data_IF_759639006607
#
_entry.id   IF_759639006607
#
_cell.length_a   1.000
_cell.length_b   1.000
_cell.length_c   1.000
_cell.angle_alpha   90.00
_cell.angle_beta   90.00
_cell.angle_gamma   90.00
#
_symmetry.space_group_name_H-M   'P 1'
#
loop_
_entity.id
_entity.type
_entity.pdbx_description
1 polymer ?
#
# COMPACT_ATOMS: atom_id res chain seq x y z
N UNK A 1 19.52 -7.14 -3.28
CA UNK A 1 19.12 -8.30 -4.43
C UNK A 1 18.14 -7.40 -5.39
N UNK A 2 18.51 -7.21 -6.62
CA UNK A 2 17.77 -6.48 -6.99
C UNK A 2 16.08 -7.10 -7.89
N UNK A 3 15.43 -6.44 -8.26
CA UNK A 3 13.85 -7.09 -8.75
C UNK A 3 14.08 -8.32 -9.87
N UNK A 4 14.73 -8.51 -10.65
CA UNK A 4 15.06 -9.69 -11.59
C UNK A 4 15.24 -11.37 -10.80
N UNK A 5 16.35 -10.83 -9.64
CA UNK A 5 17.25 -11.62 -8.83
C UNK A 5 16.01 -11.80 -7.65
N UNK A 6 15.20 -11.41 -7.41
CA UNK A 6 13.65 -11.79 -6.37
C UNK A 6 12.88 -12.58 -7.36
N UNK A 7 12.72 -12.15 -8.40
CA UNK A 7 11.84 -12.91 -9.20
C UNK A 7 12.55 -14.44 -8.97
N UNK A 8 13.48 -14.14 -9.69
CA UNK A 8 14.16 -15.69 -9.53
C UNK A 8 14.03 -16.55 -8.47
N UNK A 9 14.05 -16.06 -7.04
CA UNK A 9 14.53 -16.29 -5.74
C UNK A 9 12.97 -16.94 -5.64
N UNK A 10 11.79 -16.30 -6.03
CA UNK A 10 10.63 -16.63 -5.79
C UNK A 10 10.19 -17.85 -6.42
N UNK A 11 10.82 -18.12 -8.23
CA UNK A 11 10.53 -19.43 -8.75
C UNK A 11 11.23 -20.77 -8.03
N UNK A 12 12.66 -20.28 -7.72
CA UNK A 12 13.71 -21.46 -6.74
C UNK A 12 12.55 -21.75 -5.25
N UNK A 13 12.37 -20.85 -4.54
CA UNK A 13 11.69 -21.26 -3.24
C UNK A 13 10.30 -21.93 -3.89
N UNK A 14 9.09 -22.01 -4.63
CA UNK A 14 8.31 -22.58 -5.45
C UNK A 14 8.74 -23.80 -5.83
N UNK A 15 9.56 -24.01 -6.43
CA UNK A 15 10.27 -25.10 -6.81
C UNK A 15 10.34 -26.34 -6.23
N UNK A 16 11.15 -25.73 -4.68
CA UNK A 16 11.47 -26.72 -3.87
C UNK A 16 10.05 -26.31 -2.61
N UNK A 17 9.00 -25.84 -3.34
CA UNK A 17 8.02 -26.45 -2.24
C UNK A 17 8.31 -25.09 -0.81
N UNK A 18 9.12 -24.38 -1.00
CA UNK A 18 9.75 -23.56 0.61
C UNK A 18 8.77 -22.67 0.39
N UNK A 19 9.28 -21.75 2.28
CA UNK A 19 8.48 -20.65 2.20
C UNK A 19 8.52 -19.34 1.18
N UNK A 20 7.32 -18.82 1.19
CA UNK A 20 7.49 -17.85 -0.21
C UNK A 20 7.29 -16.21 0.16
N UNK A 21 6.39 -16.38 1.62
CA UNK A 21 5.68 -14.90 2.01
C UNK A 21 7.07 -13.72 2.20
N UNK A 22 8.11 -13.69 2.49
CA UNK A 22 9.27 -13.27 2.53
C UNK A 22 9.46 -12.86 1.42
N UNK A 23 9.58 -13.07 0.14
CA UNK A 23 9.83 -13.29 -0.66
C UNK A 23 9.05 -12.31 -1.82
N UNK A 24 7.79 -12.81 -1.69
CA UNK A 24 6.84 -12.29 -2.12
C UNK A 24 6.16 -11.16 -1.83
N UNK A 25 6.25 -10.58 -0.05
CA UNK A 25 6.53 -9.22 0.17
C UNK A 25 7.10 -8.49 -0.41
N UNK A 26 8.64 -8.55 -0.47
CA UNK A 26 9.56 -7.91 -0.98
C UNK A 26 9.23 -7.51 -2.53
N UNK A 27 9.23 -8.60 -3.71
CA UNK A 27 8.50 -8.26 -4.93
C UNK A 27 7.52 -7.47 -4.93
N UNK A 28 5.89 -7.68 -3.92
CA UNK A 28 4.68 -6.77 -4.25
C UNK A 28 5.46 -5.40 -3.56
N UNK A 29 6.10 -5.10 -2.87
CA UNK A 29 6.73 -3.86 -2.30
C UNK A 29 7.36 -3.13 -3.46
N UNK A 30 8.73 -3.62 -4.03
CA UNK A 30 9.10 -3.29 -5.43
C UNK A 30 8.59 -3.02 -6.56
N UNK A 31 7.56 -4.26 -6.95
CA UNK A 31 6.53 -3.55 -8.21
C UNK A 31 5.50 -2.48 -7.75
N UNK A 32 5.65 -2.30 -6.28
CA UNK A 32 4.51 -1.68 -5.91
C UNK A 32 5.03 0.01 -6.29
N UNK A 33 6.48 0.05 -6.25
CA UNK A 33 7.34 1.28 -6.07
C UNK A 33 7.63 1.90 -7.73
N UNK A 34 7.33 0.92 -8.42
CA UNK A 34 7.32 0.59 -9.73
C UNK A 34 6.10 1.28 -10.52
N UNK A 35 5.11 1.40 -10.21
CA UNK A 35 3.75 1.48 -10.61
C UNK A 35 3.20 -0.10 -11.13
N UNK A 36 4.25 -1.46 -11.41
CA UNK A 36 3.47 -2.14 -12.03
C UNK A 36 2.68 -3.25 -11.78
N UNK A 37 1.26 -2.47 -11.86
CA UNK A 37 0.05 -3.24 -10.97
C UNK A 37 -0.44 -4.28 -11.54
N UNK A 38 0.26 -4.60 -12.80
CA UNK A 38 -0.72 -6.04 -13.17
C UNK A 38 0.11 -7.20 -12.52
N UNK A 39 1.65 -7.25 -12.64
CA UNK A 39 2.59 -7.85 -11.59
C UNK A 39 2.20 -7.91 -9.98
N UNK A 40 1.80 -6.73 -9.77
CA UNK A 40 1.54 -6.94 -8.13
C UNK A 40 0.28 -7.61 -8.02
N UNK A 41 -0.93 -7.49 -8.62
CA UNK A 41 -2.10 -7.65 -8.56
C UNK A 41 -2.13 -9.67 -8.45
N UNK A 42 -1.18 -10.07 -9.89
CA UNK A 42 -0.88 -11.15 -9.64
C UNK A 42 -0.19 -11.71 -8.39
N UNK A 43 0.93 -11.15 -7.78
CA UNK A 43 2.03 -11.25 -6.51
C UNK A 43 0.80 -11.73 -5.58
N UNK A 44 0.00 -10.65 -5.38
CA UNK A 44 -1.17 -10.11 -4.40
C UNK A 44 -2.10 -11.10 -4.44
N UNK A 45 -2.24 -12.11 -5.39
CA UNK A 45 -3.06 -12.72 -5.41
C UNK A 45 -2.63 -14.43 -4.72
N UNK A 46 -1.05 -14.90 -5.20
CA UNK A 46 -0.64 -16.10 -5.07
C UNK A 46 -0.53 -15.29 -3.41
N UNK A 47 -0.09 -14.08 -2.97
CA UNK A 47 0.00 -13.84 -1.80
C UNK A 47 -1.08 -14.60 -0.33
N UNK A 48 -2.46 -13.89 -1.12
CA UNK A 48 -3.54 -14.69 -0.52
C UNK A 48 -3.93 -15.99 -0.54
N UNK A 49 -3.88 -16.80 -1.73
CA UNK A 49 -4.23 -18.00 -2.26
C UNK A 49 -3.21 -19.37 -0.87
N UNK A 50 -1.78 -18.29 -0.65
CA UNK A 50 -1.08 -19.34 0.49
C UNK A 50 -1.15 -18.97 1.90
N UNK A 51 -2.55 -17.88 2.20
CA UNK A 51 -3.02 -17.77 3.46
C UNK A 51 -2.59 -16.77 4.01
N UNK A 52 -1.52 -16.31 3.23
CA UNK A 52 -1.07 -14.86 3.99
C UNK A 52 -1.46 -13.52 3.82
N UNK A 53 -1.45 -12.54 4.62
CA UNK A 53 -2.41 -11.79 5.13
C UNK A 53 -1.29 -10.06 4.78
N UNK A 54 -1.87 -9.55 4.10
CA UNK A 54 -0.96 -8.05 4.09
C UNK A 54 -1.00 -7.37 5.69
N UNK A 55 0.57 -6.20 5.73
CA UNK A 55 0.37 -5.61 6.94
C UNK A 55 -0.02 -3.87 6.64
N UNK A 56 -0.35 -3.23 6.82
CA UNK A 56 -1.03 -1.65 7.17
C UNK A 56 0.64 -1.72 6.08
N UNK A 57 1.96 -1.58 6.10
CA UNK A 57 3.05 -1.28 5.02
C UNK A 57 3.01 -1.85 4.12
N UNK A 58 2.58 -3.14 3.60
CA UNK A 58 2.09 -3.08 2.91
C UNK A 58 0.87 -3.38 1.79
N UNK A 59 -0.18 -3.01 2.73
CA UNK A 59 -1.28 -2.12 2.07
C UNK A 59 -0.98 -0.50 1.52
N UNK A 60 -0.25 0.20 2.36
CA UNK A 60 0.39 1.46 1.96
C UNK A 60 1.10 1.48 0.54
N UNK A 61 1.76 0.47 0.16
CA UNK A 61 2.49 -0.08 -0.91
C UNK A 61 1.62 -0.20 -2.03
N UNK A 62 0.72 -0.85 -1.57
CA UNK A 62 -0.23 -1.54 -2.60
C UNK A 62 -1.21 -0.17 -2.79
N UNK A 63 -1.72 0.96 -2.31
CA UNK A 63 -2.37 2.18 -2.04
C UNK A 63 -1.45 2.70 -3.45
N UNK A 64 -0.33 2.91 -2.54
CA UNK A 64 0.41 4.01 -3.55
C UNK A 64 0.55 3.34 -5.15
N UNK A 65 0.63 2.05 -5.41
CA UNK A 65 0.61 1.32 -6.79
C UNK A 65 -0.86 1.97 -7.76
N UNK A 66 -1.87 1.33 -6.70
CA UNK A 66 -3.40 1.97 -7.59
C UNK A 66 -3.17 3.63 -7.48
N UNK A 67 -2.68 4.55 -6.71
CA UNK A 67 -2.81 5.69 -7.37
C UNK A 67 -1.64 6.31 -8.37
N UNK A 68 -1.08 5.43 -8.59
CA UNK A 68 -0.32 5.19 -9.86
C UNK A 68 -0.66 5.38 -10.67
N UNK A 69 -1.53 4.08 -11.03
CA UNK A 69 -2.45 3.91 -12.19
C UNK A 69 -3.57 4.25 -11.89
N UNK A 70 -4.04 5.00 -11.50
CA UNK A 70 -5.62 6.59 -11.53
C UNK A 70 -6.40 5.25 -10.84
N UNK A 71 -6.21 4.33 -10.54
CA UNK A 71 -7.66 3.35 -9.66
C UNK A 71 -7.57 3.35 -8.18
N UNK A 72 -8.86 4.80 -8.20
CA UNK A 72 -9.29 5.64 -7.13
C UNK A 72 -9.72 4.78 -5.67
N UNK A 73 -10.63 3.78 -6.42
CA UNK A 73 -11.68 3.27 -5.96
C UNK A 73 -10.52 1.67 -4.64
N UNK A 74 -9.98 1.41 -5.65
CA UNK A 74 -9.17 0.26 -5.21
C UNK A 74 -8.16 1.38 -4.13
N UNK A 75 -7.60 2.19 -4.38
CA UNK A 75 -7.09 3.27 -3.19
C UNK A 75 -7.12 4.05 -2.25
N UNK A 76 -8.81 3.95 -2.07
CA UNK A 76 -9.59 4.51 -0.90
C UNK A 76 -9.86 3.26 -0.26
N UNK A 77 -10.42 2.16 -0.73
CA UNK A 77 -10.65 1.01 0.27
C UNK A 77 -9.72 0.44 0.85
N UNK A 78 -8.78 0.71 0.35
CA UNK A 78 -7.01 0.22 1.15
C UNK A 78 -6.66 0.90 1.85
N UNK A 79 -6.81 2.90 2.02
CA UNK A 79 -7.04 3.78 2.68
C UNK A 79 -7.75 3.78 4.18
N UNK A 80 -9.03 3.60 3.50
CA UNK A 80 -10.44 2.73 4.76
C UNK A 80 -10.07 2.05 5.36
N UNK A 81 -9.49 0.91 4.94
CA UNK A 81 -8.91 -0.73 5.82
C UNK A 81 -7.63 -0.34 6.51
N UNK A 82 -7.18 0.14 6.53
CA UNK A 82 -5.73 0.70 6.94
C UNK A 82 -5.98 1.63 8.22
N UNK A 83 -7.29 2.74 8.27
CA UNK A 83 -7.87 3.33 8.95
C UNK A 83 -8.09 2.32 9.94
N UNK A 84 -9.54 1.74 9.86
CA UNK A 84 -10.45 0.75 10.30
C UNK A 84 -9.46 -0.10 11.16
N UNK A 85 -8.70 -0.86 10.69
CA UNK A 85 -7.50 -1.75 10.83
C UNK A 85 -6.83 -1.55 11.83
N UNK A 86 -5.83 -0.30 11.57
CA UNK A 86 -4.90 0.28 12.42
C UNK A 86 -4.72 1.74 12.17
N UNK A 87 -5.64 1.77 13.25
CA UNK A 87 -6.32 3.50 13.57
C UNK A 87 -5.05 4.52 14.36
N UNK A 88 -3.65 4.14 14.31
CA UNK A 88 -2.89 4.24 14.71
C UNK A 88 -1.53 4.18 14.11
N UNK A 89 -1.73 3.76 12.90
CA UNK A 89 -1.03 3.35 11.59
C UNK A 89 -0.64 5.02 11.23
N UNK A 90 0.95 5.58 11.16
CA UNK A 90 0.77 6.82 10.15
C UNK A 90 1.03 6.46 8.66
N UNK A 91 0.38 6.65 7.80
CA UNK A 91 0.84 6.64 6.32
C UNK A 91 1.47 8.07 6.12
N UNK A 92 2.40 7.61 5.18
CA UNK A 92 3.18 8.78 4.51
C UNK A 92 2.66 10.07 3.70
N UNK A 93 3.04 10.99 4.60
CA UNK A 93 2.52 12.51 3.71
C UNK A 93 2.33 12.84 2.52
N UNK A 94 3.52 11.77 1.53
CA UNK A 94 3.03 12.24 0.12
C UNK A 94 2.31 11.27 -0.56
N UNK A 95 2.31 10.14 0.21
CA UNK A 95 1.17 9.39 -0.27
C UNK A 95 -0.28 9.83 0.33
N UNK A 96 -0.51 10.38 0.78
CA UNK A 96 -1.59 11.04 1.71
C UNK A 96 -2.30 12.22 0.16
N UNK A 97 -1.25 13.17 0.22
CA UNK A 97 -0.79 14.26 -0.83
C UNK A 97 -1.45 13.86 -2.22
N UNK A 98 -0.70 12.61 -2.76
CA UNK A 98 -0.83 11.91 -4.04
C UNK A 98 -2.67 10.93 -4.38
N UNK A 99 -3.18 10.66 -3.16
CA UNK A 99 -3.95 10.43 -3.26
C UNK A 99 -5.48 11.25 -3.32
N UNK A 100 -5.27 12.69 -2.84
CA UNK A 100 -6.01 13.44 -2.67
C UNK A 100 -5.68 14.15 -4.10
N UNK A 101 -4.96 14.32 -4.63
CA UNK A 101 -4.64 14.59 -5.78
C UNK A 101 -5.48 13.70 -7.19
N UNK A 102 -5.24 12.47 -7.00
CA UNK A 102 -6.23 11.48 -7.71
C UNK A 102 -7.48 11.77 -7.30
N UNK A 103 -7.93 12.16 -5.73
CA UNK A 103 -9.11 12.79 -6.23
C UNK A 103 -9.95 13.77 -6.62
N UNK A 104 -8.89 14.48 -6.34
CA UNK A 104 -9.15 16.11 -7.23
C UNK A 104 -9.19 15.80 -8.75
N UNK A 105 -8.76 15.22 -9.35
CA UNK A 105 -8.42 14.93 -10.87
C UNK A 105 -9.89 13.93 -11.29
N UNK A 106 -10.29 13.10 -10.20
CA UNK A 106 -11.80 12.57 -9.88
C UNK A 106 -12.82 13.31 -9.86
N UNK A 107 -12.77 14.69 -9.68
CA UNK A 107 -13.87 15.60 -9.46
C UNK A 107 -14.13 15.85 -8.07
N UNK A 108 -13.16 14.64 -7.30
CA UNK A 108 -14.15 14.46 -5.81
C UNK A 108 -13.57 15.28 -4.48
N UNK A 109 -13.87 16.55 -5.12
CA UNK A 109 -12.74 17.65 -4.28
C UNK A 109 -13.03 17.92 -2.49
N UNK A 110 -14.28 17.69 -2.38
CA UNK A 110 -14.58 17.70 -1.27
C UNK A 110 -14.20 16.55 0.17
N UNK A 111 -13.83 15.25 -0.96
CA UNK A 111 -13.40 13.64 -0.02
C UNK A 111 -11.83 14.42 0.42
N UNK A 112 -11.57 14.87 -1.25
CA UNK A 112 -9.74 15.36 -1.16
C UNK A 112 -9.49 16.25 0.09
N UNK A 113 -10.37 17.12 0.39
CA UNK A 113 -10.06 18.28 1.41
C UNK A 113 -10.58 17.22 2.95
N UNK A 114 -11.32 16.43 2.90
CA UNK A 114 -11.80 15.89 4.18
C UNK A 114 -10.70 14.76 4.85
N UNK A 115 -9.82 13.61 3.82
CA UNK A 115 -8.43 13.24 3.81
C UNK A 115 -7.66 14.23 4.19
N UNK A 116 -7.13 15.37 3.75
CA UNK A 116 -5.99 15.93 3.93
C UNK A 116 -6.05 16.52 5.21
N UNK A 117 -7.49 16.64 6.01
CA UNK A 117 -8.18 17.79 7.36
C UNK A 117 -8.07 16.21 8.19
N UNK A 118 -8.45 15.34 7.81
CA UNK A 118 -8.54 14.02 8.97
C UNK A 118 -6.93 13.82 9.36
N UNK A 119 -6.14 13.66 7.94
CA UNK A 119 -4.52 13.46 8.19
C UNK A 119 -3.82 14.41 9.02
N UNK A 120 -4.30 15.64 8.84
CA UNK A 120 -3.09 16.85 9.35
C UNK A 120 -3.80 16.99 10.92
N UNK A 121 -5.14 16.11 11.65
CA UNK A 121 -5.75 16.19 12.74
C UNK A 121 -4.70 15.05 13.52
N UNK A 122 -4.88 14.22 12.79
CA UNK A 122 -4.49 12.76 13.55
C UNK A 122 -2.76 13.24 13.54
N UNK A 123 -2.20 13.77 12.62
CA UNK A 123 -1.08 14.13 12.99
C UNK A 123 -0.57 14.92 13.87
N UNK A 124 -1.30 16.36 14.21
CA UNK A 124 -1.10 17.03 15.44
C UNK A 124 -1.28 16.09 17.08
N UNK A 125 -2.64 15.25 16.36
CA UNK A 125 -2.41 14.72 18.16
C UNK A 125 -1.37 13.51 18.37
N UNK A 126 -0.85 13.11 17.51
CA UNK A 126 0.06 12.22 17.20
C UNK A 126 1.42 12.87 17.53
N UNK A 127 1.83 13.93 17.20
CA UNK A 127 2.92 14.54 17.74
C UNK A 127 3.06 15.14 18.98
N UNK A 128 1.73 15.58 19.72
CA UNK A 128 1.78 16.25 21.16
C UNK A 128 1.10 15.25 22.00
N UNK A 129 0.71 13.96 21.57
CA UNK A 129 1.26 13.18 22.45
C UNK A 129 2.50 12.12 23.06
N UNK A 130 3.48 12.57 22.01
CA UNK A 130 4.66 12.02 22.10
C UNK A 130 5.65 13.40 22.90
N UNK A 131 5.05 14.29 22.97
CA UNK A 131 5.72 15.18 23.88
C UNK A 131 5.47 15.36 25.42
N UNK A 132 4.49 14.38 25.80
CA UNK A 132 4.38 14.21 26.85
C UNK A 132 4.50 13.12 27.60
#
# INVERSE_FOLDING_TARGET
MNLPELENHLIQLESKGMETRGVLRLLINEHCRCGNIERVLELRKSFHSKGYRESAGMKTSLMHAYIMNDHLDDALSLYSSIKEQHPNFKIDEFKIVDLACLLIKSQQFTRALEILKYEAQFRLKSAVFKML
#
